data_IF_627315622421
#
_entry.id   IF_627315622421
#
_cell.length_a   1.000
_cell.length_b   1.000
_cell.length_c   1.000
_cell.angle_alpha   90.00
_cell.angle_beta   90.00
_cell.angle_gamma   90.00
#
_symmetry.space_group_name_H-M   'P 1'
#
loop_
_entity.id
_entity.type
_entity.pdbx_description
1 polymer ?
#
# COMPACT_ATOMS: atom_id res chain seq x y z
N UNK A 1 -8.49 7.47 -1.45
CA UNK A 1 -8.18 6.25 -2.59
C UNK A 1 -9.51 6.49 -3.49
N UNK A 2 -10.81 6.09 -3.38
CA UNK A 2 -12.04 6.02 -4.39
C UNK A 2 -12.28 7.46 -5.12
N UNK A 3 -12.04 8.21 -4.31
CA UNK A 3 -12.22 9.72 -4.84
C UNK A 3 -11.51 10.55 -5.80
N UNK A 4 -9.79 10.17 -5.07
CA UNK A 4 -8.77 10.76 -5.61
C UNK A 4 -8.71 9.64 -7.18
N UNK A 5 -9.01 8.47 -7.31
CA UNK A 5 -9.01 7.63 -8.61
C UNK A 5 -9.89 8.41 -9.66
N UNK A 6 -11.38 8.85 -8.74
CA UNK A 6 -12.73 9.38 -9.79
C UNK A 6 -11.78 10.93 -10.47
N UNK A 7 -11.44 11.50 -9.21
CA UNK A 7 -11.20 12.73 -9.67
C UNK A 7 -10.05 13.03 -10.54
N UNK A 8 -8.83 12.22 -10.47
CA UNK A 8 -7.78 11.64 -11.65
C UNK A 8 -8.63 11.24 -13.14
N UNK A 9 -9.40 10.42 -12.99
CA UNK A 9 -9.71 10.01 -14.42
C UNK A 9 -10.78 11.54 -14.68
N UNK A 10 -11.64 12.43 -13.96
CA UNK A 10 -12.71 12.82 -14.37
C UNK A 10 -11.65 13.96 -15.36
N UNK A 11 -10.98 14.46 -14.52
CA UNK A 11 -9.72 16.06 -15.02
C UNK A 11 -8.60 15.59 -15.34
N UNK A 12 -8.08 14.71 -16.07
CA UNK A 12 -7.12 13.96 -16.47
C UNK A 12 -6.16 14.43 -16.27
N UNK A 13 -5.94 14.01 -14.60
CA UNK A 13 -4.99 14.46 -13.95
C UNK A 13 -3.56 13.25 -14.01
N UNK A 14 -2.39 14.36 -14.13
CA UNK A 14 -0.82 13.24 -14.06
C UNK A 14 -1.19 12.19 -12.88
N UNK A 15 -0.54 10.81 -13.51
CA UNK A 15 -0.54 10.20 -12.59
C UNK A 15 0.74 10.97 -11.39
N UNK A 16 1.16 11.50 -11.10
CA UNK A 16 2.02 12.10 -10.37
C UNK A 16 1.13 12.91 -9.08
N UNK A 17 0.14 13.68 -10.07
CA UNK A 17 -1.02 14.06 -9.26
C UNK A 17 -1.65 13.73 -8.49
N UNK A 18 -2.24 12.21 -9.27
CA UNK A 18 -2.77 11.36 -8.14
C UNK A 18 -1.67 10.59 -6.91
N UNK A 19 -0.45 10.18 -7.32
CA UNK A 19 0.13 9.92 -6.23
C UNK A 19 0.24 10.89 -4.88
N UNK A 20 0.23 12.12 -5.24
CA UNK A 20 0.38 13.08 -4.75
C UNK A 20 -0.68 13.39 -3.89
N UNK A 21 -1.92 13.11 -4.69
CA UNK A 21 -3.24 13.35 -3.66
C UNK A 21 -3.97 11.83 -2.58
N UNK A 22 -3.00 10.53 -2.66
CA UNK A 22 -3.42 10.11 -2.18
C UNK A 22 -4.01 8.94 -2.89
N UNK A 23 -3.11 8.34 -3.91
CA UNK A 23 -3.87 7.49 -4.37
C UNK A 23 -3.18 6.06 -4.03
N UNK A 24 -2.04 5.92 -3.93
CA UNK A 24 -1.08 5.17 -3.28
C UNK A 24 -0.85 4.80 -1.75
N UNK A 25 -0.82 4.33 -1.47
CA UNK A 25 -0.18 4.22 0.04
C UNK A 25 0.17 2.81 0.93
N UNK A 26 0.68 2.97 1.96
CA UNK A 26 1.25 1.23 2.62
C UNK A 26 -0.21 0.38 3.09
N UNK A 27 1.10 -1.33 3.07
CA UNK A 27 -0.36 -1.59 3.83
C UNK A 27 -0.60 -1.49 5.46
N UNK A 28 -2.40 -2.02 5.55
CA UNK A 28 -2.65 -1.87 6.08
C UNK A 28 -3.29 -0.09 6.56
N UNK A 29 -2.98 0.93 5.35
CA UNK A 29 -3.45 1.82 5.56
C UNK A 29 -4.14 2.03 4.26
N UNK A 30 -5.50 1.69 3.60
CA UNK A 30 -5.96 1.27 2.07
C UNK A 30 -7.08 0.80 2.28
N UNK A 31 -7.16 0.03 1.13
CA UNK A 31 -8.28 -0.75 0.85
C UNK A 31 -8.09 -2.52 0.60
N UNK A 32 -6.65 -2.90 0.26
CA UNK A 32 -6.51 -3.93 0.00
C UNK A 32 -6.12 -4.94 1.25
N UNK A 33 -7.17 -6.16 1.18
CA UNK A 33 -7.14 -7.29 2.06
C UNK A 33 -6.15 -8.05 2.06
N UNK A 34 -5.07 -8.31 2.64
CA UNK A 34 -3.78 -8.85 2.68
C UNK A 34 -3.96 -10.48 2.88
N UNK A 35 -4.82 -10.97 3.97
CA UNK A 35 -5.16 -12.35 4.40
C UNK A 35 -5.10 -13.55 3.08
N UNK A 36 -5.76 -13.29 2.21
CA UNK A 36 -5.95 -13.85 0.86
C UNK A 36 -4.68 -14.26 0.31
N UNK A 37 -3.82 -12.84 0.25
CA UNK A 37 -2.32 -12.97 -0.55
C UNK A 37 -1.37 -14.06 0.59
N UNK A 38 -1.71 -13.53 1.59
CA UNK A 38 -0.92 -14.37 2.75
C UNK A 38 -1.35 -16.03 2.72
N UNK A 39 -2.57 -16.35 2.62
CA UNK A 39 -2.82 -17.80 2.59
C UNK A 39 -1.85 -18.31 1.16
N UNK A 40 -2.20 -17.44 0.32
CA UNK A 40 -2.05 -18.43 -1.25
C UNK A 40 -0.63 -18.16 -0.93
N UNK A 41 0.82 -17.53 -0.29
CA UNK A 41 1.63 -17.23 -0.41
C UNK A 41 2.62 -18.20 0.36
N UNK A 42 1.70 -18.99 1.33
CA UNK A 42 1.92 -19.70 2.38
C UNK A 42 1.44 -21.07 1.84
N UNK A 43 0.63 -21.32 1.05
CA UNK A 43 0.05 -22.85 0.84
C UNK A 43 0.63 -23.20 -0.40
N UNK A 44 0.93 -21.67 -1.51
CA UNK A 44 2.36 -22.30 -2.73
C UNK A 44 3.73 -22.37 -2.14
N UNK A 45 4.11 -22.58 -0.75
CA UNK A 45 5.48 -22.66 -0.02
C UNK A 45 6.54 -21.62 -0.71
N UNK A 46 6.07 -20.35 -1.09
CA UNK A 46 7.09 -19.36 -1.71
C UNK A 46 7.88 -19.13 -0.47
N UNK A 47 9.27 -18.62 -1.20
CA UNK A 47 10.08 -18.56 -0.70
C UNK A 47 11.24 -17.81 -0.79
N UNK A 48 10.98 -16.46 -0.52
CA UNK A 48 11.79 -15.13 -0.79
C UNK A 48 11.74 -13.67 -0.42
N UNK A 49 11.37 -12.62 -0.58
CA UNK A 49 11.42 -11.91 -0.17
C UNK A 49 10.04 -10.66 -0.37
N UNK A 50 9.45 -10.14 0.81
CA UNK A 50 8.45 -9.32 0.93
C UNK A 50 8.61 -8.14 0.55
N UNK A 51 8.63 -7.09 -0.04
CA UNK A 51 9.30 -5.83 -0.58
C UNK A 51 8.03 -5.07 0.17
N UNK A 52 7.75 -3.92 0.99
CA UNK A 52 6.50 -3.15 1.33
C UNK A 52 7.27 -1.54 0.50
N UNK A 53 6.43 -1.06 -0.91
CA UNK A 53 6.40 -0.47 -1.63
C UNK A 53 4.98 0.57 -1.57
N UNK A 54 5.37 1.76 -1.31
CA UNK A 54 4.44 3.03 -1.79
C UNK A 54 4.84 4.38 -2.15
N UNK A 55 4.06 4.62 -2.96
CA UNK A 55 4.07 6.08 -3.41
C UNK A 55 3.47 6.97 -3.33
N UNK A 56 4.13 7.94 -1.80
CA UNK A 56 3.21 9.05 -1.03
C UNK A 56 3.97 10.32 -0.91
N UNK A 57 3.30 11.41 -1.23
CA UNK A 57 4.29 12.79 -1.16
C UNK A 57 4.55 12.43 0.58
N UNK A 58 6.02 12.39 0.66
CA UNK A 58 6.43 12.41 1.73
C UNK A 58 6.10 13.41 2.96
N UNK A 59 5.92 14.79 2.54
CA UNK A 59 5.57 16.21 3.13
C UNK A 59 3.83 15.61 4.17
N UNK A 60 3.03 14.85 3.26
CA UNK A 60 2.07 14.26 3.75
C UNK A 60 1.72 12.97 4.82
N UNK A 61 2.62 12.16 4.15
CA UNK A 61 3.10 11.00 4.61
C UNK A 61 4.78 10.65 4.64
N UNK A 62 4.91 10.85 5.90
CA UNK A 62 6.72 11.09 6.73
C UNK A 62 6.79 9.54 6.46
N UNK A 63 8.09 9.41 5.85
CA UNK A 63 8.38 7.48 5.38
C UNK A 63 8.58 6.71 6.41
N UNK A 64 9.49 7.40 7.86
CA UNK A 64 9.52 6.46 9.05
C UNK A 64 8.51 5.79 9.20
N UNK A 65 7.28 7.05 10.15
CA UNK A 65 6.40 6.18 10.46
C UNK A 65 5.32 5.42 9.72
N UNK A 66 5.32 5.78 8.16
CA UNK A 66 4.18 5.27 7.19
C UNK A 66 5.02 3.74 6.90
N UNK A 67 6.12 3.56 6.91
CA UNK A 67 6.64 2.15 7.02
C UNK A 67 6.91 1.01 7.92
N UNK A 68 7.09 2.01 9.19
CA UNK A 68 6.81 1.43 10.44
C UNK A 68 5.61 0.90 10.76
N UNK A 69 4.48 1.53 10.43
CA UNK A 69 2.98 0.77 10.61
C UNK A 69 2.92 -0.54 9.41
N UNK A 70 3.23 -0.27 7.95
CA UNK A 70 3.42 -1.33 7.05
C UNK A 70 4.10 -2.19 7.64
N UNK A 71 5.40 -2.29 8.14
CA UNK A 71 6.18 -3.48 8.53
C UNK A 71 4.97 -3.93 9.39
N UNK A 72 4.71 -3.61 10.76
CA UNK A 72 4.04 -4.21 11.36
C UNK A 72 2.48 -4.58 10.86
N UNK A 73 1.74 -4.41 10.03
CA UNK A 73 0.70 -5.01 9.22
C UNK A 73 1.02 -6.16 8.64
N UNK A 74 1.90 -5.72 7.89
CA UNK A 74 2.56 -7.50 7.21
C UNK A 74 3.35 -8.14 7.86
N UNK A 75 3.87 -8.28 8.90
CA UNK A 75 4.50 -8.84 10.14
C UNK A 75 3.11 -9.51 10.54
N UNK A 76 2.44 -9.37 11.13
CA UNK A 76 1.22 -9.41 11.55
C UNK A 76 0.07 -10.67 10.65
N UNK A 77 0.05 -10.60 9.47
CA UNK A 77 -0.38 -11.14 8.51
C UNK A 77 0.25 -12.27 8.06
N UNK A 78 1.60 -12.04 7.75
CA UNK A 78 2.32 -13.20 7.29
C UNK A 78 3.20 -14.06 7.31
N UNK A 79 3.44 -13.40 9.70
CA UNK A 79 4.02 -14.42 10.00
C UNK A 79 3.44 -15.61 11.18
N UNK A 80 1.87 -15.13 11.35
CA UNK A 80 0.74 -16.21 11.42
C UNK A 80 1.05 -17.90 11.13
#
# INVERSE_FOLDING_TARGET
MARCFQNVRACDLSFNVGVRSGMFTVPGDGIVHFDPIARFVRENGYRGWLVVEAEQDPALAPPRPAVARAFDHIRGVFTV
#
